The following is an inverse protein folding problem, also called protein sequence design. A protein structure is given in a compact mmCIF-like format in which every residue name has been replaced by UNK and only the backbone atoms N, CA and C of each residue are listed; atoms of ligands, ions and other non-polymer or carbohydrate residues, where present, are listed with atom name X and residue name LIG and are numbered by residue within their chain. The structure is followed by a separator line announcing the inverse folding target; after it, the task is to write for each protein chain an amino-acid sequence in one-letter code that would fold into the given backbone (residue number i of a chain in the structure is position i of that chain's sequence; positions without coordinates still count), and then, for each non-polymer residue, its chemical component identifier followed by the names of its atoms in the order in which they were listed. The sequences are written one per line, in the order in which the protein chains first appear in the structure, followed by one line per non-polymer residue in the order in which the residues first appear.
data_IF_421651787949
#
_entry.id   IF_421651787949
#
_cell.length_a   1.000
_cell.length_b   1.000
_cell.length_c   1.000
_cell.angle_alpha   90.00
_cell.angle_beta   90.00
_cell.angle_gamma   90.00
#
_symmetry.space_group_name_H-M   'P 1'
#
loop_
_entity.id
_entity.type
_entity.pdbx_description
1 polymer ?
#
# COMPACT_ATOMS: atom_id res chain seq x y z
N UNK A 1 -65.69 -30.06 2.53
CA UNK A 1 -65.83 -28.97 3.28
C UNK A 1 -65.02 -28.85 4.19
N UNK A 2 -63.98 -27.78 4.56
CA UNK A 2 -63.19 -27.91 5.32
C UNK A 2 -63.23 -27.21 7.03
N UNK A 3 -62.62 -27.79 8.19
CA UNK A 3 -63.07 -26.83 8.94
C UNK A 3 -61.58 -27.24 10.21
N UNK A 4 -60.64 -26.27 10.22
CA UNK A 4 -59.56 -25.92 11.32
C UNK A 4 -59.00 -27.03 12.33
N UNK A 5 -57.77 -27.58 12.07
CA UNK A 5 -57.04 -27.89 13.79
C UNK A 5 -56.21 -26.82 13.78
N UNK A 6 -56.64 -27.03 15.05
CA UNK A 6 -56.21 -25.18 16.36
C UNK A 6 -54.69 -25.78 17.30
N UNK A 7 -54.00 -25.25 15.82
CA UNK A 7 -52.40 -25.60 16.54
C UNK A 7 -51.85 -24.54 17.76
N UNK A 8 -51.64 -24.73 18.87
CA UNK A 8 -51.47 -24.06 20.57
C UNK A 8 -49.88 -24.00 19.91
N UNK A 9 -49.63 -22.58 19.74
CA UNK A 9 -48.32 -21.85 19.75
C UNK A 9 -47.60 -21.91 21.13
N UNK A 10 -46.72 -22.43 20.89
CA UNK A 10 -45.56 -22.30 21.64
C UNK A 10 -44.42 -21.74 21.53
N UNK A 11 -43.93 -20.28 21.79
CA UNK A 11 -43.91 -19.58 21.04
C UNK A 11 -42.40 -20.05 21.97
N UNK A 12 -41.31 -20.10 21.68
CA UNK A 12 -39.73 -20.07 22.38
C UNK A 12 -39.19 -19.17 21.84
N UNK A 13 -38.94 -18.29 22.82
CA UNK A 13 -38.09 -16.80 22.42
C UNK A 13 -36.98 -17.53 22.18
N UNK A 14 -36.35 -18.04 21.19
CA UNK A 14 -34.59 -18.10 20.84
C UNK A 14 -34.16 -16.18 20.93
N UNK A 15 -33.00 -16.17 21.98
CA UNK A 15 -32.66 -15.59 22.11
C UNK A 15 -31.43 -14.98 20.76
N UNK A 16 -31.68 -14.38 20.18
CA UNK A 16 -30.32 -13.91 19.12
C UNK A 16 -29.00 -13.45 19.96
N UNK A 17 -27.84 -14.49 19.70
CA UNK A 17 -26.65 -14.07 20.71
C UNK A 17 -26.16 -12.90 19.70
N UNK A 18 -26.16 -11.84 19.17
CA UNK A 18 -25.71 -10.90 18.46
C UNK A 18 -24.22 -10.70 18.79
N UNK A 19 -22.97 -11.33 19.08
CA UNK A 19 -21.83 -11.55 18.76
C UNK A 19 -21.55 -11.04 17.41
N UNK A 20 -21.51 -10.21 16.97
CA UNK A 20 -21.25 -9.52 15.67
C UNK A 20 -21.35 -8.07 15.34
N UNK A 21 -19.81 -7.67 15.51
CA UNK A 21 -19.40 -6.39 14.57
C UNK A 21 -18.26 -5.65 15.81
N UNK A 22 -17.16 -6.68 16.03
CA UNK A 22 -15.72 -5.83 16.65
C UNK A 22 -14.52 -5.78 15.84
N UNK A 23 -14.73 -6.78 14.92
CA UNK A 23 -13.33 -6.96 13.98
C UNK A 23 -12.82 -6.53 12.48
N UNK A 24 -14.51 -5.96 11.90
CA UNK A 24 -14.53 -5.39 10.62
C UNK A 24 -13.22 -4.62 10.62
N UNK A 25 -13.00 -3.44 11.54
CA UNK A 25 -11.41 -2.54 10.69
C UNK A 25 -10.67 -3.35 10.72
N UNK A 26 -10.00 -3.77 11.06
CA UNK A 26 -8.73 -4.78 10.83
C UNK A 26 -8.75 -5.67 10.07
N UNK A 27 -9.75 -6.32 10.04
CA UNK A 27 -10.00 -6.82 8.51
C UNK A 27 -9.65 -6.27 7.08
N UNK A 28 -10.38 -5.27 6.96
CA UNK A 28 -10.74 -4.21 5.93
C UNK A 28 -9.33 -3.91 5.82
N UNK A 29 -8.60 -3.22 6.82
CA UNK A 29 -7.43 -2.28 6.14
C UNK A 29 -5.65 -3.24 5.81
N UNK A 30 -6.32 -4.83 6.33
CA UNK A 30 -5.18 -6.00 6.03
C UNK A 30 -5.79 -5.90 4.82
N UNK A 31 -7.05 -5.92 4.16
CA UNK A 31 -7.66 -6.63 2.68
C UNK A 31 -7.13 -5.59 1.82
N UNK A 32 -7.56 -4.65 2.43
CA UNK A 32 -6.95 -2.99 1.63
C UNK A 32 -5.12 -3.46 0.96
N UNK A 33 -4.49 -3.22 2.01
CA UNK A 33 -3.23 -3.51 2.37
C UNK A 33 -2.46 -4.95 0.91
N UNK A 34 -3.50 -5.96 1.28
CA UNK A 34 -2.75 -7.18 0.18
C UNK A 34 -3.54 -7.08 -1.07
N UNK A 35 -4.68 -6.07 -1.13
CA UNK A 35 -4.43 -5.94 -2.20
C UNK A 35 -3.73 -4.78 -3.08
N UNK A 36 -3.47 -3.58 -2.62
CA UNK A 36 -2.31 -2.94 -3.29
C UNK A 36 -1.26 -3.74 -3.14
N UNK A 37 -0.69 -4.55 -1.93
CA UNK A 37 0.52 -5.28 -2.58
C UNK A 37 0.54 -5.95 -3.52
N UNK A 38 -0.76 -6.81 -3.93
CA UNK A 38 -0.73 -7.81 -5.03
C UNK A 38 -0.63 -7.27 -6.52
N UNK A 39 -1.14 -6.02 -6.41
CA UNK A 39 -1.35 -4.84 -7.18
C UNK A 39 -0.24 -4.24 -7.87
N UNK A 40 1.05 -4.11 -7.32
CA UNK A 40 2.20 -3.22 -6.98
C UNK A 40 3.31 -4.56 -7.01
N UNK A 41 4.36 -3.57 -7.62
CA UNK A 41 5.48 -4.62 -7.59
C UNK A 41 6.21 -4.60 -6.54
N UNK A 42 6.86 -5.56 -6.41
CA UNK A 42 7.95 -6.00 -4.49
C UNK A 42 8.80 -4.48 -4.30
N UNK A 43 8.82 -3.93 -3.87
CA UNK A 43 9.81 -2.99 -3.22
C UNK A 43 11.22 -3.53 -2.94
N UNK A 44 12.55 -3.43 -3.60
CA UNK A 44 13.78 -3.79 -3.51
C UNK A 44 14.03 -3.00 -2.06
N UNK A 45 14.14 -3.90 -1.26
CA UNK A 45 14.53 -3.38 0.44
C UNK A 45 16.01 -4.00 1.01
N UNK A 46 16.79 -2.70 1.36
CA UNK A 46 17.73 -3.35 2.07
C UNK A 46 17.83 -2.75 3.55
N UNK A 47 18.64 -2.72 4.84
CA UNK A 47 18.91 -2.45 6.35
C UNK A 47 17.65 -3.33 7.02
N UNK A 48 17.57 -2.87 8.20
CA UNK A 48 16.58 -3.37 8.97
C UNK A 48 15.44 -2.07 9.09
N UNK A 49 14.46 -2.80 8.64
CA UNK A 49 12.59 -1.84 8.69
C UNK A 49 12.20 -2.66 9.55
N UNK A 50 11.24 -1.54 10.53
CA UNK A 50 10.44 -1.82 11.59
C UNK A 50 9.15 -2.75 10.24
N UNK A 51 8.05 -3.27 10.26
CA UNK A 51 6.99 -4.03 9.99
C UNK A 51 6.23 -2.27 9.67
N UNK A 52 5.96 -1.41 10.43
CA UNK A 52 5.05 -0.45 10.35
C UNK A 52 5.92 1.05 8.86
N UNK A 53 7.29 0.99 9.44
CA UNK A 53 7.84 1.53 8.17
C UNK A 53 8.29 1.12 6.91
N UNK A 54 7.92 -0.43 6.66
CA UNK A 54 8.43 -0.99 5.30
C UNK A 54 6.54 -0.33 4.89
N UNK A 55 5.78 -0.42 5.72
CA UNK A 55 4.45 -0.62 5.16
C UNK A 55 4.22 0.90 4.57
N UNK A 56 4.70 1.50 5.39
CA UNK A 56 4.39 3.23 5.16
C UNK A 56 5.16 3.56 4.31
N UNK A 57 6.70 3.45 3.70
CA UNK A 57 7.41 3.25 2.66
C UNK A 57 6.41 3.00 1.34
N UNK A 58 5.84 1.11 1.46
CA UNK A 58 5.60 1.28 0.34
C UNK A 58 4.02 1.46 -0.17
N UNK A 59 3.24 1.66 0.79
CA UNK A 59 2.35 2.59 0.31
C UNK A 59 2.60 4.38 -0.54
N UNK A 60 3.74 5.06 0.25
CA UNK A 60 4.21 6.03 -0.46
C UNK A 60 4.26 5.85 -1.76
N UNK A 61 5.28 4.76 -2.02
CA UNK A 61 5.89 4.30 -3.48
C UNK A 61 4.64 4.14 -4.17
N UNK A 62 3.71 3.72 -3.62
CA UNK A 62 2.63 2.83 -4.43
C UNK A 62 1.57 4.03 -5.25
N UNK A 63 1.36 4.82 -3.64
CA UNK A 63 0.13 5.75 -4.20
C UNK A 63 0.96 6.83 -4.99
N UNK A 64 2.26 7.51 -5.02
CA UNK A 64 3.28 7.75 -6.14
C UNK A 64 2.97 7.20 -7.62
N UNK A 65 3.08 6.03 -7.50
CA UNK A 65 3.25 5.07 -8.69
C UNK A 65 1.47 5.19 -9.99
N UNK A 66 0.35 5.10 -8.56
CA UNK A 66 -0.46 5.31 -9.12
C UNK A 66 -1.20 6.69 -9.68
N UNK A 67 -0.50 7.94 -9.18
CA UNK A 67 -0.70 9.08 -8.96
C UNK A 67 -1.53 9.27 -8.05
N UNK A 68 -2.19 8.60 -6.98
CA UNK A 68 -2.97 8.78 -6.38
C UNK A 68 -2.63 9.63 -5.73
N UNK A 69 -3.31 11.06 -5.70
CA UNK A 69 -3.34 12.20 -4.65
C UNK A 69 -4.00 12.42 -3.76
N UNK A 70 -5.15 11.91 -3.57
CA UNK A 70 -5.94 11.71 -2.00
C UNK A 70 -5.47 10.55 -1.17
N UNK A 71 -5.16 8.89 -1.28
CA UNK A 71 -4.24 8.37 -1.14
C UNK A 71 -2.96 8.78 -0.45
N UNK A 72 -2.04 9.36 -1.32
CA UNK A 72 -1.10 10.19 -0.84
C UNK A 72 -1.27 11.31 0.07
N UNK A 73 -1.95 12.00 0.23
CA UNK A 73 -2.34 13.00 0.85
C UNK A 73 -2.66 12.39 2.58
N UNK A 74 -3.80 11.49 2.61
CA UNK A 74 -4.35 10.49 3.40
C UNK A 74 -2.94 10.06 4.65
N UNK A 75 -1.71 9.58 3.49
CA UNK A 75 -0.39 9.30 4.48
C UNK A 75 0.07 10.59 5.92
N UNK A 76 -0.57 11.42 5.83
CA UNK A 76 0.02 12.43 6.51
C UNK A 76 -0.88 12.46 7.86
N UNK A 77 0.19 12.39 8.90
CA UNK A 77 -0.11 12.63 9.81
C UNK A 77 0.03 13.68 10.82
N UNK A 78 0.48 15.17 10.19
CA UNK A 78 1.19 16.11 10.85
C UNK A 78 -0.71 17.17 10.46
N UNK A 79 -1.57 16.36 10.01
CA UNK A 79 -2.58 17.06 9.78
C UNK A 79 -2.68 18.10 8.84
N UNK A 80 -3.71 18.94 8.31
CA UNK A 80 -3.93 20.20 7.42
C UNK A 80 -4.13 19.63 5.94
N UNK A 81 -4.05 20.32 4.75
CA UNK A 81 -4.45 19.71 3.81
C UNK A 81 -2.74 19.35 3.18
N UNK A 82 -2.49 17.91 3.01
CA UNK A 82 -1.14 17.82 2.08
C UNK A 82 -1.63 17.43 1.01
N UNK A 83 -2.73 18.04 0.25
CA UNK A 83 -3.02 17.54 -1.34
C UNK A 83 -1.79 18.10 -2.11
N UNK A 84 -1.65 19.47 -1.89
CA UNK A 84 -0.91 20.36 -2.53
C UNK A 84 0.31 19.50 -2.40
N UNK A 85 1.37 19.10 -1.42
CA UNK A 85 2.38 18.48 -1.35
C UNK A 85 2.10 17.26 -1.98
N UNK A 86 1.40 16.41 -1.97
CA UNK A 86 0.98 15.42 -2.87
C UNK A 86 1.15 15.15 -4.57
N UNK A 87 0.13 16.36 -4.62
CA UNK A 87 0.26 16.88 -5.95
C UNK A 87 1.86 17.05 -6.61
N UNK A 88 2.81 17.91 -5.93
CA UNK A 88 3.94 18.21 -6.11
C UNK A 88 5.13 16.93 -6.35
N UNK A 89 4.90 15.40 -5.06
CA UNK A 89 5.85 14.69 -5.07
C UNK A 89 5.12 13.58 -6.19
N UNK A 90 3.60 13.35 -6.44
CA UNK A 90 3.40 12.68 -7.92
C UNK A 90 4.17 13.41 -8.85
N UNK A 91 3.69 14.57 -9.35
CA UNK A 91 4.50 15.37 -10.20
C UNK A 91 6.08 14.98 -10.70
N UNK A 92 6.97 15.01 -9.30
CA UNK A 92 8.06 15.09 -9.45
C UNK A 92 8.43 13.16 -9.27
N UNK A 93 7.90 12.31 -8.49
CA UNK A 93 8.72 11.56 -8.37
C UNK A 93 7.62 9.78 -9.12
N UNK A 94 5.96 10.55 -9.24
CA UNK A 94 5.47 9.27 -9.59
C UNK A 94 5.93 8.33 -10.99
N UNK A 95 6.37 8.95 -12.36
CA UNK A 95 6.86 7.97 -12.84
C UNK A 95 8.15 7.58 -12.56
N UNK A 96 8.77 7.90 -11.83
CA UNK A 96 10.32 7.14 -11.40
C UNK A 96 9.51 5.74 -10.75
N UNK A 97 8.54 6.29 -9.50
CA UNK A 97 7.90 5.18 -8.23
C UNK A 97 7.24 4.05 -9.21
N UNK A 98 7.04 4.18 -10.89
CA UNK A 98 6.11 3.24 -11.34
C UNK A 98 6.59 2.48 -12.19
N UNK A 99 8.60 2.59 -12.18
CA UNK A 99 9.03 1.73 -12.73
C UNK A 99 9.65 0.59 -11.81
N UNK A 100 10.22 -0.70 -12.68
CA UNK A 100 10.24 -2.26 -12.07
C UNK A 100 11.46 -2.11 -10.95
N UNK A 101 11.78 -0.69 -10.40
CA UNK A 101 12.95 -0.61 -9.51
C UNK A 101 13.48 0.33 -8.28
N UNK A 102 12.28 0.51 -7.69
CA UNK A 102 12.18 1.19 -6.61
C UNK A 102 12.53 0.62 -5.64
N UNK A 103 14.00 1.32 -4.70
CA UNK A 103 14.43 0.52 -3.97
C UNK A 103 14.13 1.38 -2.74
N UNK A 104 14.48 0.72 -1.37
CA UNK A 104 14.04 1.67 -0.55
C UNK A 104 15.33 1.22 0.67
N UNK A 105 15.99 1.98 0.95
CA UNK A 105 17.45 1.45 2.15
C UNK A 105 17.04 2.46 3.48
N UNK A 106 17.18 1.64 4.24
CA UNK A 106 16.68 1.89 5.84
C UNK A 106 18.00 1.57 6.80
N UNK A 107 18.77 3.18 7.09
CA UNK A 107 19.39 3.15 7.76
C UNK A 107 19.64 2.75 9.34
N UNK A 108 18.81 3.13 9.90
CA UNK A 108 19.14 2.68 11.21
C UNK A 108 18.09 1.76 11.50
N UNK A 109 18.10 1.66 12.71
CA UNK A 109 17.24 0.08 13.39
C UNK A 109 15.91 0.57 13.73
N UNK A 110 14.77 -0.21 13.60
CA UNK A 110 13.41 -0.16 13.45
C UNK A 110 12.75 0.24 14.85
N UNK A 111 13.59 0.13 16.06
CA UNK A 111 13.45 1.03 17.19
C UNK A 111 13.63 2.47 17.48
N UNK A 112 14.12 2.60 16.48
CA UNK A 112 14.12 4.68 16.42
C UNK A 112 13.58 4.95 15.23
N UNK A 113 13.77 6.52 14.98
CA UNK A 113 12.86 7.37 13.39
C UNK A 113 13.58 7.09 12.66
N UNK A 114 13.32 6.50 11.82
CA UNK A 114 14.27 5.75 10.28
C UNK A 114 14.09 6.83 9.34
N UNK A 115 15.81 6.94 9.00
CA UNK A 115 16.19 7.70 7.64
C UNK A 115 15.87 6.69 6.35
N UNK A 116 15.68 7.15 5.22
CA UNK A 116 15.00 6.55 4.39
C UNK A 116 15.43 7.00 3.26
N UNK A 117 15.93 6.34 2.45
CA UNK A 117 16.13 6.95 1.06
C UNK A 117 15.80 5.97 0.02
N UNK A 118 14.98 6.65 -0.67
CA UNK A 118 14.23 6.39 -2.41
C UNK A 118 15.20 6.09 -3.31
N UNK A 119 15.38 4.92 -3.84
CA UNK A 119 16.36 4.78 -4.81
C UNK A 119 15.70 4.83 -6.48
N UNK A 120 15.62 5.15 -7.18
CA UNK A 120 14.78 4.92 -8.30
C UNK A 120 16.06 4.53 -9.24
N UNK A 121 16.56 3.45 -9.71
CA UNK A 121 18.19 3.83 -10.73
C UNK A 121 17.41 4.17 -12.21
N UNK A 122 18.53 4.98 -12.72
CA UNK A 122 18.01 5.67 -13.91
C UNK A 122 17.94 4.30 -15.29
N UNK A 123 17.43 4.24 -16.15
CA UNK A 123 17.75 3.38 -16.84
C UNK A 123 18.94 3.07 -17.70
N UNK A 124 19.67 2.08 -17.74
CA UNK A 124 21.14 1.45 -17.85
C UNK A 124 21.07 1.70 -19.45
N UNK A 125 21.68 2.73 -19.91
CA UNK A 125 21.80 2.79 -21.33
C UNK A 125 22.70 1.49 -21.75
N UNK A 126 21.72 0.59 -22.48
CA UNK A 126 22.95 -0.15 -23.15
C UNK A 126 23.79 0.28 -24.22
N UNK A 127 25.00 0.68 -23.59
CA UNK A 127 25.96 1.77 -24.55
C UNK A 127 26.40 0.38 -25.91
N UNK A 128 25.61 0.52 -26.84
CA UNK A 128 25.82 -0.18 -28.00
C UNK A 128 27.19 -0.17 -28.44
N UNK A 129 28.12 -0.95 -27.66
CA UNK A 129 29.64 -1.03 -28.27
C UNK A 129 29.32 -1.36 -29.76
N UNK A 130 29.56 -0.54 -30.63
CA UNK A 130 29.65 -0.19 -32.13
C UNK A 130 31.28 -1.11 -32.25
N UNK A 131 31.74 -1.66 -33.06
CA UNK A 131 32.61 -2.52 -33.30
C UNK A 131 33.87 -1.61 -33.69
N UNK A 132 34.90 -1.87 -32.77
CA UNK A 132 36.15 -1.19 -33.02
C UNK A 132 36.51 -0.56 -34.60
N UNK A 133 37.53 0.51 -34.59
CA UNK A 133 37.66 1.04 -35.45
C UNK A 133 38.97 0.18 -36.19
N UNK A 134 38.66 -0.84 -36.81
CA UNK A 134 40.17 -1.06 -37.63
C UNK A 134 40.82 0.14 -38.47
N UNK A 135 42.22 0.52 -38.09
CA UNK A 135 43.01 1.15 -38.97
C UNK A 135 42.86 0.42 -39.56
N UNK A 136 43.41 1.01 -41.14
CA UNK A 136 43.96 0.31 -42.29
C UNK A 136 44.57 1.77 -43.44
#
# INVERSE_FOLDING_TARGET
MIRKSTRRSTAALAVPLMLGTALTGCADKHLDYLTDYSNHRPLRVTGHPSTDSLEAVQKVVWRLADGDVEGLAALNTEGGDARPAARAWIKEYGKAAARDEAAADFYEEGSVRQGIVLVNPEPKDVKKSGPAPTTR
#
